data_IF_017933815853
#
_entry.id   IF_017933815853
#
_cell.length_a   1.000
_cell.length_b   1.000
_cell.length_c   1.000
_cell.angle_alpha   90.00
_cell.angle_beta   90.00
_cell.angle_gamma   90.00
#
_symmetry.space_group_name_H-M   'P 1'
#
loop_
_entity.id
_entity.type
_entity.pdbx_description
1 polymer ?
#
# COMPACT_ATOMS: atom_id res chain seq x y z
N UNK A 1 -2.65 -12.70 -30.91
CA UNK A 1 -1.89 -13.10 -29.50
C UNK A 1 -2.68 -12.81 -28.49
N UNK A 2 -4.01 -13.59 -27.91
CA UNK A 2 -4.81 -13.07 -27.30
C UNK A 2 -5.16 -14.22 -26.00
N UNK A 3 -4.26 -13.90 -25.78
CA UNK A 3 -4.23 -14.75 -23.99
C UNK A 3 -4.26 -14.60 -22.82
N UNK A 4 -4.36 -12.68 -22.89
CA UNK A 4 -4.10 -11.79 -21.49
C UNK A 4 -5.43 -11.64 -20.63
N UNK A 5 -6.32 -11.78 -21.74
CA UNK A 5 -7.56 -11.07 -21.16
C UNK A 5 -9.06 -11.74 -20.22
N UNK A 6 -8.31 -12.78 -19.86
CA UNK A 6 -8.80 -14.07 -19.41
C UNK A 6 -8.94 -14.38 -17.91
N UNK A 7 -8.31 -13.87 -17.31
CA UNK A 7 -7.53 -14.15 -16.12
C UNK A 7 -7.88 -13.15 -15.16
N UNK A 8 -8.53 -12.22 -15.20
CA UNK A 8 -8.70 -11.01 -14.53
C UNK A 8 -10.21 -10.90 -14.73
N UNK A 9 -11.08 -11.72 -15.61
CA UNK A 9 -12.65 -11.90 -15.50
C UNK A 9 -13.45 -12.82 -14.66
N UNK A 10 -12.48 -13.90 -14.84
CA UNK A 10 -13.39 -15.22 -14.02
C UNK A 10 -12.62 -15.22 -12.34
N UNK A 11 -12.57 -14.17 -11.69
CA UNK A 11 -12.71 -14.16 -10.55
C UNK A 11 -13.84 -13.37 -9.91
N UNK A 12 -14.78 -12.69 -10.75
CA UNK A 12 -15.89 -12.15 -10.32
C UNK A 12 -17.44 -13.25 -10.24
N UNK A 13 -17.42 -13.98 -10.54
CA UNK A 13 -18.37 -14.76 -10.47
C UNK A 13 -18.09 -16.13 -9.43
N UNK A 14 -18.80 -16.40 -8.14
CA UNK A 14 -18.45 -17.11 -6.97
C UNK A 14 -18.68 -17.14 -5.63
N UNK A 15 -20.28 -16.89 -5.92
CA UNK A 15 -21.07 -17.26 -4.50
C UNK A 15 -21.93 -16.12 -3.87
N UNK A 16 -23.15 -16.16 -3.65
CA UNK A 16 -24.31 -15.77 -3.09
C UNK A 16 -24.72 -17.08 -2.17
N UNK A 17 -24.84 -16.90 -1.25
CA UNK A 17 -25.57 -17.08 0.22
C UNK A 17 -24.88 -17.68 1.36
N UNK A 18 -25.04 -17.19 2.21
CA UNK A 18 -26.45 -17.72 2.97
C UNK A 18 -26.16 -17.03 4.44
N UNK A 19 -27.69 -16.56 4.57
CA UNK A 19 -28.35 -15.65 5.53
C UNK A 19 -28.34 -17.25 6.73
N UNK A 20 -28.11 -16.76 8.17
CA UNK A 20 -28.53 -16.81 9.65
C UNK A 20 -28.69 -15.72 10.39
N UNK A 21 -29.67 -16.05 11.36
CA UNK A 21 -30.39 -15.23 12.24
C UNK A 21 -30.05 -16.20 13.94
N UNK A 22 -29.64 -15.00 14.74
CA UNK A 22 -29.22 -15.44 16.15
C UNK A 22 -29.49 -13.79 16.82
N UNK A 23 -30.66 -14.24 17.57
CA UNK A 23 -31.02 -13.84 18.28
C UNK A 23 -30.42 -13.38 19.56
N UNK A 24 -30.69 -12.28 20.19
CA UNK A 24 -30.17 -11.51 21.17
C UNK A 24 -31.06 -12.36 22.87
N UNK A 25 -29.69 -12.94 23.33
CA UNK A 25 -29.88 -13.20 24.95
C UNK A 25 -28.71 -13.32 25.31
N UNK A 26 -28.28 -12.35 26.49
CA UNK A 26 -27.55 -12.92 27.66
C UNK A 26 -27.43 -11.73 28.89
N UNK A 27 -27.94 -12.18 29.97
CA UNK A 27 -27.35 -12.00 31.65
C UNK A 27 -25.86 -11.86 31.48
N UNK A 28 -25.79 -10.89 32.45
CA UNK A 28 -24.20 -10.82 33.59
C UNK A 28 -23.93 -12.43 33.77
N UNK A 29 -22.56 -12.64 33.63
CA UNK A 29 -22.10 -12.64 34.09
C UNK A 29 -20.30 -13.23 33.76
N UNK A 30 -19.27 -12.68 35.02
CA UNK A 30 -17.62 -12.43 34.24
C UNK A 30 -17.41 -13.80 33.78
N UNK A 31 -16.50 -14.24 32.60
CA UNK A 31 -15.11 -15.03 32.12
C UNK A 31 -14.48 -13.80 31.45
N UNK A 32 -12.93 -14.31 31.78
CA UNK A 32 -11.82 -13.46 30.85
C UNK A 32 -12.01 -13.34 29.61
N UNK A 33 -11.74 -12.09 29.03
CA UNK A 33 -11.76 -11.54 27.70
C UNK A 33 -10.05 -11.53 27.35
N UNK A 34 -9.59 -13.22 26.97
CA UNK A 34 -9.24 -13.06 25.61
C UNK A 34 -9.20 -12.13 24.98
N UNK A 35 -8.46 -10.88 25.26
CA UNK A 35 -8.15 -9.51 24.22
C UNK A 35 -8.01 -10.09 22.63
N UNK A 36 -8.94 -10.34 21.95
CA UNK A 36 -8.41 -10.51 20.56
C UNK A 36 -7.39 -9.85 19.98
N UNK A 37 -6.04 -10.08 20.02
CA UNK A 37 -5.16 -9.28 18.99
C UNK A 37 -5.18 -9.38 17.95
N UNK A 38 -5.63 -7.88 17.20
CA UNK A 38 -5.86 -8.20 16.04
C UNK A 38 -4.18 -8.11 15.63
N UNK A 39 -4.04 -9.36 14.58
CA UNK A 39 -3.43 -8.71 13.51
C UNK A 39 -3.04 -8.23 12.56
N UNK A 40 -1.92 -7.61 12.49
CA UNK A 40 -1.51 -6.82 11.41
C UNK A 40 -2.17 -7.49 9.78
N UNK A 41 -3.24 -6.92 9.73
CA UNK A 41 -3.68 -7.11 8.07
C UNK A 41 -2.49 -6.80 7.02
N UNK A 42 -1.74 -7.50 6.49
CA UNK A 42 -0.80 -7.27 4.99
C UNK A 42 -1.77 -7.93 4.24
N UNK A 43 -2.05 -7.04 2.93
CA UNK A 43 -2.52 -7.15 2.10
C UNK A 43 -1.18 -6.85 0.28
N UNK A 44 -0.88 -9.09 0.51
CA UNK A 44 -0.15 -8.94 -1.04
C UNK A 44 -0.91 -8.61 -2.17
N UNK A 45 -0.06 -7.70 -3.01
CA UNK A 45 0.43 -7.11 -4.37
C UNK A 45 0.77 -7.95 -5.49
N UNK A 46 0.10 -9.28 -5.89
CA UNK A 46 1.18 -9.64 -6.59
C UNK A 46 1.04 -9.28 -8.24
N UNK A 47 2.58 -8.60 -8.89
CA UNK A 47 3.02 -7.81 -9.29
C UNK A 47 2.85 -8.97 -11.09
N UNK A 48 3.51 -9.71 -10.69
CA UNK A 48 3.63 -10.55 -11.63
C UNK A 48 2.24 -11.81 -11.94
N UNK A 49 2.00 -12.38 -10.72
CA UNK A 49 1.17 -13.32 -11.24
C UNK A 49 1.17 -14.91 -10.61
N UNK A 50 2.93 -14.28 -10.37
CA UNK A 50 3.52 -15.84 -10.31
C UNK A 50 4.22 -15.55 -8.66
N UNK A 51 3.73 -14.87 -8.01
CA UNK A 51 4.26 -14.88 -6.37
C UNK A 51 5.45 -14.17 -5.84
N UNK A 52 6.31 -14.04 -7.17
CA UNK A 52 7.67 -13.89 -6.80
C UNK A 52 8.15 -12.47 -6.93
N UNK A 53 7.00 -11.46 -6.99
CA UNK A 53 7.34 -10.36 -7.36
C UNK A 53 5.96 -9.41 -6.31
N UNK A 54 6.17 -9.14 -4.91
CA UNK A 54 5.03 -9.03 -4.16
C UNK A 54 4.85 -8.06 -3.47
N UNK A 55 4.50 -6.42 -3.34
CA UNK A 55 4.25 -5.37 -2.34
C UNK A 55 3.20 -5.29 -2.02
N UNK A 56 3.42 -5.74 -0.72
CA UNK A 56 2.58 -5.65 0.53
C UNK A 56 2.08 -4.18 0.79
N UNK A 57 0.82 -3.87 0.66
CA UNK A 57 0.02 -3.11 1.25
C UNK A 57 -0.40 -3.34 2.72
N UNK A 58 0.02 -2.29 4.51
CA UNK A 58 -0.64 -2.61 5.69
C UNK A 58 -0.78 -1.15 5.88
N UNK A 59 -1.66 -1.55 7.22
CA UNK A 59 -1.42 -0.10 7.97
C UNK A 59 -0.96 0.24 9.16
N UNK A 60 -0.57 1.39 9.88
CA UNK A 60 0.41 1.03 10.18
C UNK A 60 0.08 0.40 11.89
N UNK A 61 0.95 -0.36 12.09
CA UNK A 61 1.90 -1.31 13.04
C UNK A 61 1.50 0.32 14.00
N UNK A 62 0.49 -0.22 14.97
CA UNK A 62 0.12 0.75 16.14
C UNK A 62 1.27 0.29 17.28
N UNK A 63 1.27 1.65 18.46
CA UNK A 63 1.97 1.08 19.68
C UNK A 63 1.95 -0.62 20.03
N UNK A 64 1.33 -1.31 19.17
CA UNK A 64 1.46 -2.94 19.86
C UNK A 64 2.14 -3.33 18.73
N UNK A 65 3.27 -3.22 18.29
CA UNK A 65 4.39 -3.99 17.92
C UNK A 65 4.43 -4.72 18.87
N UNK A 66 4.34 -4.97 20.26
CA UNK A 66 5.16 -6.39 20.73
C UNK A 66 4.78 -7.65 20.23
N UNK A 67 4.03 -7.79 19.27
CA UNK A 67 3.19 -8.97 19.07
C UNK A 67 3.29 -9.58 17.81
N UNK A 68 3.70 -9.04 16.95
CA UNK A 68 3.76 -8.98 15.69
C UNK A 68 5.32 -10.26 15.13
N UNK A 69 5.82 -10.77 16.24
CA UNK A 69 6.73 -10.89 16.58
C UNK A 69 6.76 -12.72 15.24
N UNK A 70 6.03 -13.15 14.85
CA UNK A 70 5.90 -14.30 14.16
C UNK A 70 5.89 -14.50 12.25
N UNK A 71 5.92 -13.52 11.93
CA UNK A 71 5.62 -13.99 10.62
C UNK A 71 6.36 -12.41 9.38
N UNK A 72 7.07 -11.73 9.85
CA UNK A 72 7.56 -10.89 8.95
C UNK A 72 9.40 -11.27 9.20
N UNK A 73 9.62 -12.00 8.18
CA UNK A 73 10.83 -12.23 7.93
C UNK A 73 11.94 -11.26 7.41
N UNK A 74 12.90 -11.58 8.58
CA UNK A 74 13.99 -10.53 8.14
C UNK A 74 15.02 -10.07 6.83
N UNK A 75 13.90 -10.53 5.87
CA UNK A 75 14.22 -9.60 4.62
C UNK A 75 13.27 -8.99 3.56
N UNK A 76 12.22 -7.98 4.93
CA UNK A 76 11.49 -7.08 4.44
C UNK A 76 11.63 -5.39 4.78
N UNK A 77 12.23 -4.84 3.42
CA UNK A 77 12.20 -3.62 3.03
C UNK A 77 11.09 -3.16 3.91
N UNK A 78 11.10 -1.99 4.17
CA UNK A 78 9.72 -1.04 4.38
C UNK A 78 9.69 0.36 4.09
N UNK A 79 8.45 0.68 3.65
CA UNK A 79 8.55 2.00 2.60
C UNK A 79 7.45 3.00 3.44
N UNK A 80 7.88 3.69 4.19
CA UNK A 80 7.17 4.55 5.28
C UNK A 80 6.68 5.98 4.87
N UNK A 81 5.41 6.58 4.51
CA UNK A 81 4.64 7.27 4.05
C UNK A 81 4.39 8.70 4.96
N UNK A 82 4.35 8.15 6.12
CA UNK A 82 4.58 9.20 7.65
C UNK A 82 5.59 10.42 7.97
N UNK A 83 4.82 11.25 8.10
CA UNK A 83 5.34 12.63 8.46
C UNK A 83 5.98 12.33 9.83
N UNK A 84 7.14 12.91 10.36
CA UNK A 84 7.56 13.28 11.82
C UNK A 84 6.76 13.82 12.03
N UNK A 85 6.02 14.92 11.79
CA UNK A 85 4.95 15.58 12.51
C UNK A 85 3.75 14.95 12.68
N UNK A 86 3.32 14.14 12.22
CA UNK A 86 2.30 13.09 12.49
C UNK A 86 2.76 11.76 13.42
N UNK A 87 4.17 10.89 13.21
CA UNK A 87 4.89 10.47 14.58
C UNK A 87 4.65 11.08 16.16
N UNK A 88 4.77 12.15 15.98
CA UNK A 88 4.47 12.78 17.48
C UNK A 88 3.19 13.10 17.37
N UNK A 89 2.42 13.37 16.87
CA UNK A 89 1.14 13.61 16.62
C UNK A 89 0.12 12.46 17.91
N UNK A 90 0.68 11.18 16.95
CA UNK A 90 0.10 9.76 17.49
C UNK A 90 1.19 9.24 18.25
N UNK A 91 2.15 9.87 18.76
CA UNK A 91 2.91 9.62 20.24
C UNK A 91 3.44 8.57 19.73
N UNK A 92 4.21 8.10 18.51
CA UNK A 92 5.22 7.59 18.06
C UNK A 92 6.33 7.82 17.47
N UNK A 93 7.01 8.95 17.99
CA UNK A 93 8.02 9.35 17.47
C UNK A 93 9.37 8.57 17.11
N UNK A 94 9.93 7.80 17.53
CA UNK A 94 10.44 6.81 17.62
C UNK A 94 10.06 5.87 16.95
N UNK A 95 9.36 5.09 15.87
CA UNK A 95 8.83 4.26 15.37
C UNK A 95 10.02 3.79 14.25
N UNK A 96 10.68 5.00 13.30
CA UNK A 96 11.43 4.64 12.71
C UNK A 96 12.58 4.01 13.33
N UNK A 97 13.76 4.22 14.56
CA UNK A 97 14.25 3.44 15.65
C UNK A 97 13.55 2.44 15.30
N UNK A 98 12.54 1.96 16.11
CA UNK A 98 12.22 0.67 16.43
C UNK A 98 12.33 -0.16 15.18
N UNK A 99 12.20 0.27 13.70
CA UNK A 99 11.85 -0.79 13.02
C UNK A 99 13.72 -1.20 12.79
N UNK A 100 14.85 0.11 12.82
CA UNK A 100 15.89 -0.26 12.57
C UNK A 100 16.67 -1.14 13.73
N UNK A 101 16.32 -0.49 14.95
CA UNK A 101 16.96 -1.60 15.64
C UNK A 101 16.26 -3.08 15.43
N UNK A 102 15.06 -3.16 14.93
CA UNK A 102 14.56 -4.50 14.83
C UNK A 102 15.30 -5.40 13.50
N UNK A 103 15.97 -4.60 12.88
CA UNK A 103 16.47 -4.84 11.78
C UNK A 103 16.24 -4.91 10.34
N UNK A 104 14.81 -3.98 10.21
CA UNK A 104 14.15 -3.67 8.92
C UNK A 104 15.23 -2.76 8.01
N UNK A 105 14.75 -2.90 7.01
CA UNK A 105 15.88 -2.18 6.13
C UNK A 105 14.42 -1.02 5.69
N UNK A 106 14.50 0.67 6.16
CA UNK A 106 13.63 1.65 6.15
C UNK A 106 14.20 2.64 5.14
N UNK A 107 12.74 2.56 3.79
CA UNK A 107 12.80 3.22 3.22
C UNK A 107 11.40 4.75 3.43
N UNK A 108 12.11 5.99 3.94
CA UNK A 108 11.30 7.21 4.45
C UNK A 108 10.71 8.15 3.58
N UNK A 109 9.93 8.29 3.32
CA UNK A 109 9.28 9.38 2.38
C UNK A 109 7.84 10.07 2.88
N UNK A 110 7.88 10.94 3.37
CA UNK A 110 7.10 11.44 4.24
C UNK A 110 5.84 12.52 3.09
N UNK A 111 4.71 11.98 3.26
CA UNK A 111 4.03 12.15 2.29
C UNK A 111 2.42 12.82 3.67
N UNK A 112 2.27 14.43 3.31
CA UNK A 112 1.01 14.71 3.98
C UNK A 112 -0.25 14.07 3.79
N UNK A 113 -1.25 14.03 4.81
CA UNK A 113 -2.35 13.29 4.98
C UNK A 113 -3.38 13.95 4.13
N UNK A 114 -4.07 12.98 3.60
CA UNK A 114 -4.84 13.18 2.69
C UNK A 114 -4.89 14.19 1.37
N UNK A 115 -3.59 14.32 1.00
CA UNK A 115 -2.63 15.26 -0.10
C UNK A 115 -2.60 14.07 -1.38
N UNK A 116 -1.77 14.72 -2.22
CA UNK A 116 -0.66 13.88 -3.56
C UNK A 116 0.47 14.42 -3.50
N UNK A 117 1.47 13.37 -3.25
CA UNK A 117 2.68 13.81 -3.83
C UNK A 117 2.50 14.83 -4.80
N UNK A 118 4.81 15.80 -5.21
CA UNK A 118 4.93 15.86 -6.58
C UNK A 118 4.79 15.02 -7.22
N UNK A 119 5.48 15.31 -8.58
CA UNK A 119 5.70 14.04 -9.55
C UNK A 119 6.90 13.50 -9.28
N UNK A 120 7.59 14.45 -8.75
CA UNK A 120 9.32 13.68 -8.68
C UNK A 120 9.40 13.09 -7.33
N UNK A 121 8.56 13.52 -6.11
CA UNK A 121 8.40 12.47 -4.99
C UNK A 121 7.80 11.40 -5.27
N UNK A 122 6.65 11.40 -6.08
CA UNK A 122 6.39 9.85 -6.70
C UNK A 122 7.23 9.16 -7.58
N UNK A 123 7.86 10.04 -8.55
CA UNK A 123 8.92 9.16 -9.20
C UNK A 123 9.98 8.60 -8.55
N UNK A 124 10.59 9.26 -7.54
CA UNK A 124 11.96 8.68 -6.35
C UNK A 124 11.23 7.67 -5.53
N UNK A 125 9.92 7.26 -5.14
CA UNK A 125 8.97 6.32 -4.56
C UNK A 125 9.11 5.28 -5.66
N UNK A 126 8.51 5.37 -6.79
CA UNK A 126 8.76 4.15 -7.56
C UNK A 126 9.98 3.74 -8.29
N UNK A 127 10.95 4.49 -8.49
CA UNK A 127 11.95 4.16 -8.37
C UNK A 127 13.00 3.36 -7.40
N UNK A 128 12.54 3.69 -6.06
CA UNK A 128 12.88 2.82 -5.18
C UNK A 128 12.22 1.43 -5.30
N UNK A 129 11.00 1.69 -4.94
CA UNK A 129 10.06 0.20 -5.07
C UNK A 129 11.03 -0.79 -6.35
N UNK A 130 10.71 0.11 -7.52
CA UNK A 130 10.98 -1.28 -8.95
C UNK A 130 12.51 -1.82 -8.67
N UNK A 131 13.67 -1.05 -8.35
CA UNK A 131 14.76 -1.31 -7.24
C UNK A 131 15.18 -2.51 -6.76
N UNK A 132 13.99 -2.26 -5.26
CA UNK A 132 14.09 -3.40 -4.85
C UNK A 132 13.44 -4.28 -4.73
N UNK A 133 12.19 -4.78 -5.83
CA UNK A 133 11.84 -5.69 -6.68
C UNK A 133 12.62 -6.69 -7.70
N UNK A 134 13.45 -5.81 -8.37
CA UNK A 134 14.59 -6.49 -9.26
C UNK A 134 15.39 -6.73 -8.60
N UNK A 135 15.66 -6.73 -6.96
CA UNK A 135 17.20 -7.22 -5.99
C UNK A 135 16.33 -8.84 -5.77
N UNK A 136 14.79 -9.10 -5.41
CA UNK A 136 14.09 -9.80 -5.39
C UNK A 136 13.52 -10.20 -3.55
N UNK A 137 13.37 -8.62 -3.63
CA UNK A 137 12.97 -8.08 -2.43
C UNK A 137 11.44 -8.01 -1.53
N UNK A 138 10.82 -8.20 -0.47
CA UNK A 138 10.04 -8.01 -0.40
C UNK A 138 9.14 -6.93 0.07
N UNK A 139 8.51 -5.91 -0.25
CA UNK A 139 8.42 -4.57 0.20
C UNK A 139 7.26 -4.29 0.52
N UNK A 140 7.35 -4.17 1.95
CA UNK A 140 5.92 -3.43 2.78
C UNK A 140 5.20 -1.62 2.90
N UNK A 141 4.81 -1.50 2.27
CA UNK A 141 4.30 -0.10 1.97
C UNK A 141 3.19 0.07 3.31
N UNK A 142 3.05 0.91 3.85
CA UNK A 142 2.65 1.51 4.95
C UNK A 142 2.59 3.25 5.27
N UNK A 143 1.38 3.61 5.35
CA UNK A 143 1.00 5.09 6.01
C UNK A 143 0.34 5.22 7.91
N UNK A 144 -0.75 5.88 7.65
CA UNK A 144 -1.53 6.08 8.97
C UNK A 144 -2.31 4.48 9.02
N UNK A 145 -3.24 4.73 8.09
CA UNK A 145 -4.11 3.91 7.51
C UNK A 145 -4.23 2.53 6.75
N UNK A 146 -3.04 3.13 6.15
CA UNK A 146 -3.02 2.04 4.49
C UNK A 146 -4.46 1.98 3.62
N UNK A 147 -5.02 2.85 3.47
CA UNK A 147 -5.95 3.42 2.60
C UNK A 147 -6.07 4.62 1.68
N UNK A 148 -5.47 5.51 2.13
CA UNK A 148 -5.09 6.64 1.42
C UNK A 148 -3.67 6.69 0.77
N UNK A 149 -2.85 7.45 1.36
CA UNK A 149 -1.12 7.07 0.77
C UNK A 149 -0.60 6.05 0.40
N UNK A 150 -0.88 4.85 1.22
CA UNK A 150 -0.20 3.78 0.56
C UNK A 150 -0.99 3.32 -0.53
N UNK A 151 -2.19 3.16 -1.46
CA UNK A 151 -3.34 2.35 -2.07
C UNK A 151 -2.52 3.56 -3.04
N UNK A 152 -2.36 5.11 -2.79
CA UNK A 152 -1.99 5.87 -3.88
C UNK A 152 -0.74 5.53 -4.80
N UNK A 153 0.42 5.34 -3.93
CA UNK A 153 1.67 4.86 -4.40
C UNK A 153 1.16 3.20 -5.28
N UNK A 154 0.69 2.74 -4.41
CA UNK A 154 0.21 1.06 -5.16
C UNK A 154 -0.43 1.39 -6.79
N UNK A 155 -1.09 2.47 -6.88
CA UNK A 155 -2.13 2.51 -8.16
C UNK A 155 -1.16 2.65 -8.82
N UNK A 156 -0.14 4.12 -8.48
CA UNK A 156 0.66 4.54 -9.26
C UNK A 156 1.77 3.87 -10.04
N UNK A 157 2.42 2.99 -8.68
CA UNK A 157 3.40 1.84 -9.24
C UNK A 157 2.24 0.73 -10.18
N UNK A 158 1.49 0.39 -9.78
CA UNK A 158 0.80 -0.37 -11.28
C UNK A 158 0.97 -0.01 -12.19
N UNK A 159 0.18 1.60 -12.90
CA UNK A 159 0.16 2.17 -13.93
C UNK A 159 2.01 2.43 -14.49
N UNK A 160 2.50 2.49 -13.61
CA UNK A 160 4.38 2.73 -14.44
C UNK A 160 4.78 1.37 -14.53
N UNK A 161 4.37 0.36 -14.58
CA UNK A 161 5.00 -1.53 -14.35
C UNK A 161 4.20 -2.28 -16.16
N UNK A 162 2.50 -1.64 -15.56
CA UNK A 162 1.60 -1.51 -16.98
C UNK A 162 0.89 -1.02 -18.02
N UNK A 163 1.80 -0.90 -18.60
CA UNK A 163 1.21 0.62 -19.53
C UNK A 163 -0.65 0.83 -20.18
N UNK A 164 -0.85 -0.64 -20.05
CA UNK A 164 -2.08 -1.26 -20.48
C UNK A 164 -3.34 -1.03 -19.66
N UNK A 165 -3.15 -0.98 -17.93
CA UNK A 165 -3.83 -0.93 -16.92
C UNK A 165 -4.27 0.69 -16.92
N UNK A 166 -5.44 0.69 -17.33
CA UNK A 166 -6.29 2.39 -16.71
C UNK A 166 -6.12 2.47 -15.15
N UNK A 167 -6.16 4.03 -15.00
CA UNK A 167 -6.08 4.44 -14.06
C UNK A 167 -7.46 3.82 -12.81
N UNK A 168 -8.51 3.67 -13.79
CA UNK A 168 -9.75 2.91 -13.29
C UNK A 168 -9.91 1.29 -12.32
N UNK A 169 -8.72 0.78 -13.34
CA UNK A 169 -8.74 -0.59 -13.43
C UNK A 169 -8.02 -0.30 -11.76
N UNK A 170 -6.94 0.04 -11.71
CA UNK A 170 -5.85 0.11 -10.44
C UNK A 170 -6.82 0.86 -9.38
N UNK A 171 -7.86 1.82 -9.31
CA UNK A 171 -8.65 2.19 -8.37
C UNK A 171 -9.23 0.66 -7.97
N UNK A 172 -10.28 0.16 -8.72
CA UNK A 172 -10.68 -0.48 -8.26
C UNK A 172 -10.06 -2.33 -8.02
N UNK A 173 -8.60 -2.18 -8.11
CA UNK A 173 -8.17 -3.53 -7.81
C UNK A 173 -7.54 -3.30 -6.61
N UNK A 174 -7.51 -1.78 -5.99
CA UNK A 174 -7.37 -1.61 -4.59
C UNK A 174 -7.98 -1.11 -3.76
N UNK A 175 -9.09 -1.17 -4.07
CA UNK A 175 -10.60 -1.02 -3.54
C UNK A 175 -11.01 -2.38 -3.00
N UNK A 176 -10.55 -3.72 -3.91
CA UNK A 176 -11.31 -5.22 -4.05
C UNK A 176 -10.36 -5.09 -2.54
N UNK A 177 -9.05 -4.76 -3.24
CA UNK A 177 -8.01 -5.62 -1.97
C UNK A 177 -8.22 -4.69 -0.62
N UNK A 178 -8.45 -3.56 -0.39
CA UNK A 178 -8.47 -3.36 0.86
C UNK A 178 -9.35 -2.28 1.39
N UNK A 179 -10.72 -2.36 0.74
CA UNK A 179 -11.98 -2.08 0.56
C UNK A 179 -12.63 -0.93 0.01
N UNK A 180 -13.86 -0.53 0.05
CA UNK A 180 -14.01 0.68 -0.57
C UNK A 180 -13.83 1.91 -0.06
N UNK A 181 -13.04 1.91 0.77
CA UNK A 181 -12.44 3.40 1.36
C UNK A 181 -11.05 3.49 0.70
N UNK A 182 -10.77 2.16 0.14
CA UNK A 182 -9.34 2.78 -0.54
C UNK A 182 -9.79 4.31 -1.23
N UNK A 183 -8.25 4.98 -1.43
CA UNK A 183 -7.94 6.53 -2.19
C UNK A 183 -9.18 7.29 -1.51
N UNK A 184 -8.69 7.90 -0.41
CA UNK A 184 -9.69 8.51 0.26
C UNK A 184 -10.07 10.28 0.26
N UNK A 185 -9.53 10.42 -1.08
CA UNK A 185 -9.92 11.93 -1.13
C UNK A 185 -9.72 12.25 -2.55
N UNK A 186 -10.58 13.29 -3.07
CA UNK A 186 -10.72 13.50 -4.96
C UNK A 186 -9.42 13.92 -5.34
N UNK A 187 -8.23 14.62 -4.43
CA UNK A 187 -6.99 14.67 -4.50
C UNK A 187 -5.87 13.43 -5.23
N UNK A 188 -6.20 12.78 -3.98
CA UNK A 188 -5.49 11.00 -4.80
C UNK A 188 -6.38 10.56 -5.94
N UNK A 189 -7.45 10.43 -6.20
CA UNK A 189 -8.31 10.11 -6.79
C UNK A 189 -8.08 10.72 -8.85
N UNK A 190 -7.56 12.33 -8.45
CA UNK A 190 -7.33 13.34 -9.39
C UNK A 190 -5.87 13.18 -10.19
N UNK A 191 -5.05 13.13 -8.83
CA UNK A 191 -3.45 12.40 -9.27
C UNK A 191 -3.36 10.73 -9.64
N UNK A 192 -4.04 10.20 -9.70
CA UNK A 192 -4.01 8.50 -10.27
C UNK A 192 -4.41 8.63 -11.38
N UNK A 193 -5.22 9.43 -11.99
CA UNK A 193 -5.85 9.64 -13.55
C UNK A 193 -4.91 10.86 -14.31
N UNK A 194 -4.46 11.69 -13.42
CA UNK A 194 -2.87 12.43 -14.31
C UNK A 194 -2.08 11.88 -14.30
N UNK A 195 -1.68 10.82 -13.55
CA UNK A 195 -0.50 10.15 -13.32
C UNK A 195 0.38 10.32 -14.57
N UNK A 196 0.00 9.14 -15.61
CA UNK A 196 0.64 9.25 -16.99
C UNK A 196 1.17 10.23 -17.40
N UNK A 197 0.39 11.10 -18.10
CA UNK A 197 0.75 12.60 -18.41
C UNK A 197 1.56 13.41 -17.32
N UNK A 198 1.65 13.28 -16.31
CA UNK A 198 3.08 14.20 -15.29
C UNK A 198 3.96 12.99 -15.30
N UNK A 199 4.08 11.67 -15.52
CA UNK A 199 4.84 10.85 -15.86
C UNK A 199 5.53 11.17 -17.10
N UNK A 200 4.85 11.28 -17.94
CA UNK A 200 5.64 12.24 -19.85
C UNK A 200 5.90 13.12 -19.66
N UNK A 201 5.24 14.02 -19.23
CA UNK A 201 5.97 15.37 -18.72
C UNK A 201 7.14 15.78 -17.86
N UNK A 202 7.36 14.79 -17.20
CA UNK A 202 8.74 14.49 -15.98
C UNK A 202 9.41 14.45 -17.09
N UNK A 203 9.41 12.38 -17.60
CA UNK A 203 10.63 12.46 -18.87
C UNK A 203 11.00 13.90 -19.57
N UNK A 204 10.31 14.30 -20.14
CA UNK A 204 10.77 14.95 -21.31
C UNK A 204 11.34 16.40 -20.81
N UNK A 205 11.10 17.31 -19.31
CA UNK A 205 11.53 18.02 -19.00
C UNK A 205 13.00 17.59 -18.28
N UNK A 206 12.82 16.22 -17.62
CA UNK A 206 14.61 15.91 -17.21
C UNK A 206 15.33 15.71 -18.60
N UNK A 207 14.97 15.65 -19.33
CA UNK A 207 15.94 15.16 -20.73
C UNK A 207 15.96 16.78 -21.08
N UNK A 208 15.72 17.41 -21.45
CA UNK A 208 16.03 19.16 -21.54
C UNK A 208 17.09 19.83 -21.10
N UNK A 209 16.48 19.32 -19.04
CA UNK A 209 17.57 19.79 -18.42
C UNK A 209 19.09 18.99 -18.41
N UNK A 210 19.27 17.80 -18.93
CA UNK A 210 20.50 17.34 -19.16
C UNK A 210 21.16 17.66 -20.96
N UNK A 211 20.39 17.92 -21.74
CA UNK A 211 20.92 18.54 -22.54
C UNK A 211 21.69 20.23 -22.83
N UNK A 212 20.61 20.70 -21.98
CA UNK A 212 21.23 22.03 -21.31
C UNK A 212 22.53 22.46 -20.40
N UNK A 213 23.00 21.13 -20.54
CA UNK A 213 24.09 21.18 -19.57
C UNK A 213 25.29 20.80 -20.27
#
# INVERSE_FOLDING_TARGET
MARNKRKYFDLMEGNKSNKHKAMFDSSDEENGATENVNSLKIDWLDINGDGAQSVALSSLPGCRFQNIQHNLAYDLDVLILVTRGELRKYRVPNLLLKYDTRGFNIHHYPLEDGTSPSIDLMMSILFCLKRLLDADKKVLIHCMGGLGRACLVAACFLQYLDENITPEATVDLLRDLRGPRAIQTIKQYNFIHDFRELHQKWLTEDFDTCISR
#
